data_IF_374073100192
#
_entry.id   IF_374073100192
#
_cell.length_a   1.000
_cell.length_b   1.000
_cell.length_c   1.000
_cell.angle_alpha   90.00
_cell.angle_beta   90.00
_cell.angle_gamma   90.00
#
_symmetry.space_group_name_H-M   'P 1'
#
loop_
_entity.id
_entity.type
_entity.pdbx_description
1 polymer ?
#
# COMPACT_ATOMS: atom_id res chain seq x y z
N UNK A 1 43.38 -4.26 14.78
CA UNK A 1 43.48 -4.43 13.22
C UNK A 1 42.69 -5.14 12.78
N UNK A 2 43.02 -6.34 13.30
CA UNK A 2 42.13 -7.89 12.25
C UNK A 2 40.17 -7.46 12.49
N UNK A 3 40.08 -6.84 13.38
CA UNK A 3 38.53 -6.97 14.06
C UNK A 3 37.75 -5.77 13.20
N UNK A 4 38.12 -4.55 12.68
CA UNK A 4 37.91 -4.08 11.41
C UNK A 4 37.57 -4.66 10.08
N UNK A 5 37.79 -5.41 9.73
CA UNK A 5 37.62 -5.98 8.43
C UNK A 5 36.56 -7.19 8.31
N UNK A 6 36.16 -7.42 9.60
CA UNK A 6 35.15 -8.27 10.04
C UNK A 6 33.97 -7.37 10.05
N UNK A 7 33.86 -6.25 10.44
CA UNK A 7 32.46 -5.69 10.37
C UNK A 7 32.21 -5.27 9.62
N UNK A 8 33.63 -4.66 8.57
CA UNK A 8 32.99 -4.17 7.11
C UNK A 8 32.49 -5.15 6.16
N UNK A 9 32.83 -6.42 6.29
CA UNK A 9 32.31 -7.33 5.56
C UNK A 9 30.86 -7.93 5.92
N UNK A 10 30.27 -8.18 6.86
CA UNK A 10 29.59 -8.05 8.07
C UNK A 10 28.23 -6.68 7.27
N UNK A 11 28.73 -5.76 7.08
CA UNK A 11 27.84 -4.42 6.85
C UNK A 11 27.30 -4.71 5.27
N UNK A 12 28.47 -4.90 4.20
CA UNK A 12 28.17 -5.15 3.12
C UNK A 12 27.29 -6.14 2.65
N UNK A 13 27.60 -7.32 3.55
CA UNK A 13 26.66 -8.42 3.06
C UNK A 13 25.16 -8.31 3.77
N UNK A 14 24.90 -7.84 4.62
CA UNK A 14 23.88 -7.13 5.16
C UNK A 14 23.00 -6.09 4.41
N UNK A 15 23.62 -5.23 3.82
CA UNK A 15 22.96 -4.03 2.61
C UNK A 15 22.51 -5.06 2.07
N UNK A 16 23.33 -5.97 0.98
CA UNK A 16 23.58 -6.77 -0.03
C UNK A 16 22.21 -7.55 -0.09
N UNK A 17 21.80 -8.35 1.38
CA UNK A 17 20.39 -8.67 1.53
C UNK A 17 19.03 -8.01 1.59
N UNK A 18 19.58 -6.68 1.94
CA UNK A 18 18.07 -5.67 1.99
C UNK A 18 18.50 -5.14 0.53
N UNK A 19 19.16 -5.54 -0.35
CA UNK A 19 18.71 -4.93 -2.08
C UNK A 19 17.28 -5.18 -2.86
N UNK A 20 17.48 -4.23 -3.68
CA UNK A 20 15.84 -4.45 -4.32
C UNK A 20 15.63 -6.00 -4.73
N UNK A 21 16.44 -6.28 -5.41
CA UNK A 21 16.38 -7.86 -5.82
C UNK A 21 15.90 -9.05 -4.52
N UNK A 22 15.77 -8.39 -3.29
CA UNK A 22 15.13 -9.70 -2.87
C UNK A 22 13.85 -8.77 -1.92
N UNK A 23 13.58 -7.89 -2.76
CA UNK A 23 12.48 -6.98 -2.15
C UNK A 23 10.96 -7.57 -2.96
N UNK A 24 9.82 -8.18 -2.40
CA UNK A 24 9.07 -8.64 -3.02
C UNK A 24 8.15 -7.60 -2.94
N UNK A 25 7.51 -6.89 -4.25
CA UNK A 25 6.66 -5.77 -4.42
C UNK A 25 5.29 -6.26 -4.57
N UNK A 26 4.64 -6.30 -3.13
CA UNK A 26 3.14 -6.42 -3.13
C UNK A 26 2.67 -5.16 -3.59
N UNK A 27 1.02 -5.11 -3.64
CA UNK A 27 -0.02 -3.97 -4.50
C UNK A 27 0.30 -2.55 -3.17
N UNK A 28 0.35 -2.66 -2.54
CA UNK A 28 0.77 -1.46 -2.12
C UNK A 28 2.08 -0.52 -2.52
N UNK A 29 3.19 -1.39 -2.50
CA UNK A 29 4.77 -0.64 -3.20
C UNK A 29 4.48 -0.62 -4.79
N UNK A 30 3.87 -1.76 -5.24
CA UNK A 30 3.20 -1.22 -6.90
C UNK A 30 2.47 -0.26 -7.26
N UNK A 31 1.39 -0.26 -6.40
CA UNK A 31 0.84 1.15 -6.79
C UNK A 31 1.81 2.65 -6.78
N UNK A 32 2.56 2.63 -5.72
CA UNK A 32 3.58 3.44 -5.80
C UNK A 32 4.63 3.70 -6.29
N UNK A 33 5.21 2.74 -7.18
CA UNK A 33 5.93 2.68 -8.39
C UNK A 33 5.78 2.62 -9.49
N UNK A 34 4.31 3.31 -10.02
CA UNK A 34 4.21 3.42 -11.20
C UNK A 34 4.91 4.78 -12.25
N UNK A 35 5.05 4.46 -13.37
CA UNK A 35 5.81 5.24 -14.33
C UNK A 35 4.94 6.74 -14.28
N UNK A 36 6.02 7.72 -13.68
CA UNK A 36 5.78 9.16 -14.05
C UNK A 36 4.71 9.76 -15.13
N UNK A 37 3.72 10.62 -15.28
CA UNK A 37 2.79 10.82 -15.64
C UNK A 37 1.12 9.78 -16.13
N UNK A 38 1.90 8.28 -14.82
CA UNK A 38 0.34 7.79 -14.92
C UNK A 38 0.38 7.26 -13.81
N UNK A 39 -0.46 8.07 -13.28
CA UNK A 39 -1.10 7.45 -11.90
C UNK A 39 -1.88 6.22 -11.84
N UNK A 40 -1.73 5.20 -11.51
CA UNK A 40 -2.67 4.10 -11.33
C UNK A 40 -4.09 3.75 -10.54
N UNK A 41 -4.37 2.68 -10.66
CA UNK A 41 -5.82 2.52 -9.95
C UNK A 41 -4.86 1.57 -9.06
N UNK A 42 -5.28 1.80 -8.20
CA UNK A 42 -5.07 1.26 -6.34
C UNK A 42 -6.58 0.38 -5.86
N UNK A 43 -6.60 -0.30 -6.26
CA UNK A 43 -7.78 -1.14 -5.63
C UNK A 43 -8.02 -1.74 -4.52
N UNK A 44 -8.74 -1.35 -3.02
CA UNK A 44 -8.35 -2.04 -1.81
C UNK A 44 -9.43 -2.92 -1.61
N UNK A 45 -9.76 -3.86 -1.85
CA UNK A 45 -10.67 -4.71 -1.50
C UNK A 45 -11.46 -5.25 -0.46
N UNK A 46 -12.84 -4.90 -0.27
CA UNK A 46 -13.15 -5.31 1.50
C UNK A 46 -12.41 -4.96 2.72
N UNK A 47 -12.00 -3.68 2.35
CA UNK A 47 -11.42 -3.17 3.56
C UNK A 47 -11.85 -3.54 5.36
N UNK A 48 -13.17 -3.67 5.18
CA UNK A 48 -14.07 -3.60 6.56
C UNK A 48 -13.52 -4.64 6.95
N UNK A 49 -13.09 -5.79 6.70
CA UNK A 49 -12.36 -7.25 6.66
C UNK A 49 -10.95 -7.46 7.52
N UNK A 50 -10.00 -6.19 7.04
CA UNK A 50 -8.84 -5.71 8.09
C UNK A 50 -8.68 -5.92 9.34
N UNK A 51 -7.95 -6.03 9.91
CA UNK A 51 -7.40 -5.44 11.62
C UNK A 51 -7.11 -4.09 11.70
N UNK A 52 -7.51 -2.89 12.70
CA UNK A 52 -6.82 -1.78 13.04
C UNK A 52 -5.39 -1.51 12.25
N UNK A 53 -4.21 -2.48 12.79
CA UNK A 53 -3.14 -2.14 12.51
C UNK A 53 -3.22 -1.89 10.86
N UNK A 54 -3.30 -3.09 9.75
CA UNK A 54 -3.77 -2.66 8.88
C UNK A 54 -4.22 -1.41 8.15
N UNK A 55 -5.42 -0.80 9.19
CA UNK A 55 -6.17 -0.13 8.35
C UNK A 55 -4.97 1.60 8.53
N UNK A 56 -4.92 1.68 10.03
CA UNK A 56 -3.94 2.67 10.47
C UNK A 56 -2.04 2.80 9.65
N UNK A 57 -1.96 1.84 8.92
CA UNK A 57 -0.94 1.45 8.35
C UNK A 57 -1.24 2.11 6.72
N UNK A 58 -2.20 1.87 6.64
CA UNK A 58 -3.11 2.11 5.21
C UNK A 58 -3.02 3.70 5.19
N UNK A 59 -3.90 4.31 6.48
CA UNK A 59 -3.71 5.64 6.69
C UNK A 59 -2.67 6.00 6.50
N UNK A 60 -1.47 5.72 7.00
CA UNK A 60 -0.05 6.26 6.71
C UNK A 60 0.15 6.15 5.25
N UNK A 61 0.10 5.48 4.41
CA UNK A 61 0.48 5.38 3.20
C UNK A 61 -0.42 6.36 2.53
N UNK A 62 -1.72 6.03 2.55
CA UNK A 62 -2.38 7.20 1.68
C UNK A 62 -2.45 8.86 2.24
N UNK A 63 -2.01 9.12 3.09
CA UNK A 63 -1.67 10.36 3.57
C UNK A 63 -0.88 10.97 2.42
N UNK A 64 0.58 10.72 2.14
CA UNK A 64 1.39 11.51 1.71
C UNK A 64 1.96 10.20 0.60
N UNK A 65 1.38 9.41 -0.17
CA UNK A 65 1.61 8.45 -0.37
C UNK A 65 2.94 7.85 -0.79
N UNK A 66 3.17 7.53 -0.10
CA UNK A 66 4.37 7.02 0.69
C UNK A 66 4.83 5.82 1.55
N UNK A 67 5.55 4.89 1.13
CA UNK A 67 5.71 3.90 2.45
C UNK A 67 7.53 3.65 3.02
N UNK A 68 7.92 3.72 3.89
CA UNK A 68 8.89 3.30 4.42
C UNK A 68 9.44 1.97 4.88
N UNK A 69 10.32 1.68 3.84
CA UNK A 69 10.62 0.23 4.10
C UNK A 69 12.47 0.14 5.04
N UNK A 70 12.57 -0.21 5.97
CA UNK A 70 13.37 -0.52 7.13
C UNK A 70 14.91 -1.13 5.85
N UNK A 71 16.11 -0.17 6.35
CA UNK A 71 17.01 -0.88 5.45
C UNK A 71 16.81 -0.54 3.48
N UNK A 72 15.92 -0.03 3.32
CA UNK A 72 15.86 0.17 1.69
C UNK A 72 15.38 1.79 1.76
N UNK A 73 14.86 2.12 2.48
CA UNK A 73 14.19 3.66 2.76
C UNK A 73 12.78 4.26 2.38
N UNK A 74 12.63 5.09 1.90
CA UNK A 74 11.11 6.03 1.67
C UNK A 74 10.61 5.27 0.34
N UNK A 75 10.06 5.01 -0.48
CA UNK A 75 9.18 5.12 -1.73
C UNK A 75 8.41 5.56 -1.52
N UNK A 76 8.00 6.82 -2.50
CA UNK A 76 6.69 8.01 -2.53
C UNK A 76 6.65 7.97 -4.20
N UNK A 77 5.65 7.83 -4.29
CA UNK A 77 4.79 7.79 -5.67
C UNK A 77 5.14 9.55 -6.81
N UNK A 78 5.24 8.78 -7.44
CA UNK A 78 5.48 9.98 -8.59
C UNK A 78 4.34 10.59 -8.67
N UNK A 79 3.35 10.15 -9.12
CA UNK A 79 1.93 10.46 -9.27
C UNK A 79 1.14 9.76 -8.26
N UNK A 80 0.42 10.55 -7.33
CA UNK A 80 -0.52 9.58 -6.37
C UNK A 80 -1.56 8.71 -6.86
N UNK A 81 -1.86 7.44 -6.94
CA UNK A 81 -2.42 6.42 -7.52
C UNK A 81 -4.30 7.01 -7.24
N UNK A 82 -5.03 6.84 -7.97
CA UNK A 82 -6.54 6.90 -7.87
C UNK A 82 -6.72 5.42 -6.89
N UNK A 83 -7.37 5.79 -5.71
CA UNK A 83 -7.88 4.72 -4.62
C UNK A 83 -8.84 4.55 -4.22
N UNK A 84 -9.86 3.46 -5.07
CA UNK A 84 -11.12 2.72 -4.74
C UNK A 84 -10.80 2.07 -3.81
N UNK A 85 -11.59 1.84 -3.02
CA UNK A 85 -11.99 1.12 -1.33
C UNK A 85 -13.30 0.72 -1.52
N UNK A 86 -13.38 -0.93 -1.83
CA UNK A 86 -14.63 -1.50 -1.40
C UNK A 86 -14.72 -1.96 0.31
N UNK A 87 -16.55 -2.24 -0.06
CA UNK A 87 -16.79 -2.43 1.81
C UNK A 87 -18.03 -3.05 1.08
N UNK A 88 -18.12 -4.15 2.14
CA UNK A 88 -19.47 -5.33 2.39
C UNK A 88 -20.41 -4.74 3.63
N UNK A 89 -19.55 -3.45 4.42
CA UNK A 89 -19.96 -2.96 5.80
C UNK A 89 -20.20 -4.18 6.43
N UNK A 90 -19.51 -4.91 6.27
CA UNK A 90 -19.14 -5.76 7.61
C UNK A 90 -18.85 -5.72 9.28
N UNK A 91 -17.85 -4.65 9.10
CA UNK A 91 -17.50 -3.98 10.27
C UNK A 91 -17.46 -2.42 9.71
N UNK A 92 -17.10 -1.25 11.04
CA UNK A 92 -17.41 -0.11 10.45
C UNK A 92 -15.81 0.10 9.96
N UNK A 93 -15.51 0.71 9.25
CA UNK A 93 -14.15 1.47 8.66
C UNK A 93 -13.64 2.76 9.49
N UNK A 94 -12.32 2.51 9.70
CA UNK A 94 -11.89 3.73 10.86
C UNK A 94 -13.00 4.98 10.57
N UNK A 95 -12.95 6.00 11.21
CA UNK A 95 -13.33 7.45 10.94
C UNK A 95 -12.34 8.63 10.28
N UNK A 96 -11.37 8.09 10.63
CA UNK A 96 -10.01 8.98 9.71
C UNK A 96 -10.16 8.75 8.02
N UNK A 97 -10.68 7.36 7.97
CA UNK A 97 -10.57 7.02 6.40
C UNK A 97 -11.53 7.41 5.65
N UNK A 98 -12.96 7.27 6.82
CA UNK A 98 -14.17 7.65 6.54
C UNK A 98 -14.43 8.96 5.78
N UNK A 99 -13.54 10.04 6.77
CA UNK A 99 -14.02 11.50 6.46
C UNK A 99 -12.42 11.97 5.21
N UNK A 100 -11.94 10.98 5.00
CA UNK A 100 -10.94 11.30 3.78
C UNK A 100 -11.09 10.75 2.32
N UNK A 101 -13.07 10.04 2.37
CA UNK A 101 -13.23 9.46 1.08
C UNK A 101 -14.32 9.94 0.63
N UNK A 102 -14.82 10.15 -0.84
CA UNK A 102 -15.91 10.24 -1.33
C UNK A 102 -16.82 8.65 -1.21
N UNK A 103 -18.42 9.01 -0.76
CA UNK A 103 -18.63 7.94 -0.25
C UNK A 103 -19.84 7.37 -1.63
N UNK A 104 -19.64 6.62 -2.17
CA UNK A 104 -20.34 6.03 -3.22
C UNK A 104 -21.53 4.28 -2.99
N UNK A 105 -22.44 4.59 -2.57
CA UNK A 105 -23.30 2.94 -2.55
C UNK A 105 -23.72 2.61 -3.61
N UNK A 106 -23.24 1.15 -3.74
CA UNK A 106 -23.79 0.12 -5.13
C UNK A 106 -24.94 -0.22 -4.53
N UNK A 107 -26.21 0.03 -5.00
CA UNK A 107 -27.07 -0.88 -5.08
C UNK A 107 -26.91 -2.68 -5.58
N UNK A 108 -27.99 -3.32 -5.33
CA UNK A 108 -27.54 -4.42 -5.97
C UNK A 108 -28.55 -4.67 -7.53
N UNK A 109 -28.20 -5.25 -8.39
CA UNK A 109 -28.25 -5.25 -9.76
C UNK A 109 -29.89 -5.53 -10.09
N UNK A 110 -30.66 -4.86 -10.82
CA UNK A 110 -31.94 -5.21 -10.96
C UNK A 110 -32.04 -6.44 -11.61
N UNK A 111 -33.31 -6.77 -12.00
CA UNK A 111 -33.51 -8.32 -12.72
C UNK A 111 -33.18 -8.17 -13.84
N UNK A 112 -33.27 -7.01 -14.48
CA UNK A 112 -32.79 -6.82 -16.18
C UNK A 112 -31.44 -6.96 -16.23
N UNK A 113 -30.65 -6.32 -15.30
CA UNK A 113 -29.26 -6.11 -15.52
C UNK A 113 -28.23 -7.57 -15.27
N UNK A 114 -29.32 -8.26 -14.33
CA UNK A 114 -28.81 -9.63 -14.44
C UNK A 114 -28.68 -10.65 -15.71
N UNK A 115 -29.72 -9.90 -16.67
CA UNK A 115 -29.73 -11.22 -18.20
C UNK A 115 -29.36 -10.74 -19.13
N UNK A 116 -28.45 -9.71 -19.02
CA UNK A 116 -27.60 -8.92 -19.88
C UNK A 116 -26.50 -9.89 -20.15
#
# INVERSE_FOLDING_TARGET
MAEAAGVSDRDRLEHDIFSERYLIRRPVLQALQSAPGRAPVFLIDELDRTDEAFEAFLLEVLSDFQVTIPEFGTVKAAEPPIVIVTSNRTREVHDALKRRCLYHWVDYPKAADELA
#
